data_IF_331123333784
#
_entry.id   IF_331123333784
#
_cell.length_a   1.000
_cell.length_b   1.000
_cell.length_c   1.000
_cell.angle_alpha   90.00
_cell.angle_beta   90.00
_cell.angle_gamma   90.00
#
_symmetry.space_group_name_H-M   'P 1'
#
loop_
_entity.id
_entity.type
_entity.pdbx_description
1 polymer ?
#
# COMPACT_ATOMS: atom_id res chain seq x y z
N UNK A 1 25.64 8.36 2.21
CA UNK A 1 26.25 7.11 1.79
C UNK A 1 27.98 7.81 1.24
N UNK A 2 28.80 6.81 2.10
CA UNK A 2 29.94 7.59 2.10
C UNK A 2 30.71 7.01 0.86
N UNK A 3 31.84 7.38 0.56
CA UNK A 3 32.68 7.39 -1.10
C UNK A 3 32.28 5.73 -1.06
N UNK A 4 33.01 4.92 -0.08
CA UNK A 4 33.33 4.07 0.19
C UNK A 4 32.30 2.48 0.31
N UNK A 5 31.20 3.27 0.41
CA UNK A 5 29.91 3.01 -0.04
C UNK A 5 29.21 2.57 -1.33
N UNK A 6 29.42 3.81 -1.49
CA UNK A 6 29.38 4.37 -3.52
C UNK A 6 30.33 3.19 -4.09
N UNK A 7 31.56 3.07 -3.81
CA UNK A 7 32.62 2.08 -4.59
C UNK A 7 32.09 0.68 -4.39
N UNK A 8 31.15 0.17 -3.41
CA UNK A 8 30.56 -1.24 -2.97
C UNK A 8 29.76 -1.28 -4.18
N UNK A 9 28.91 -0.83 -4.06
CA UNK A 9 27.70 -0.41 -4.88
C UNK A 9 27.68 -0.31 -5.82
N UNK A 10 28.73 0.98 -7.00
CA UNK A 10 28.68 0.78 -8.12
C UNK A 10 28.75 0.33 -9.75
N UNK A 11 29.52 -0.76 -8.67
CA UNK A 11 29.65 -2.26 -9.76
C UNK A 11 28.09 -2.74 -10.11
N UNK A 12 26.95 -2.82 -9.23
CA UNK A 12 25.96 -3.04 -9.46
C UNK A 12 24.74 -2.20 -10.57
N UNK A 13 24.93 -1.32 -11.28
CA UNK A 13 24.20 -0.60 -12.17
C UNK A 13 22.94 -0.13 -11.52
N UNK A 14 22.77 0.11 -10.29
CA UNK A 14 21.35 0.66 -9.55
C UNK A 14 21.28 1.32 -10.51
N UNK A 15 19.88 1.38 -11.15
CA UNK A 15 18.66 2.58 -11.18
C UNK A 15 18.99 3.71 -10.56
N UNK A 16 19.40 5.28 -10.43
CA UNK A 16 18.96 6.11 -9.91
C UNK A 16 17.46 6.36 -9.43
N UNK A 17 16.35 5.78 -9.72
CA UNK A 17 15.02 5.89 -9.68
C UNK A 17 15.41 4.52 -8.53
N UNK A 18 15.77 3.93 -8.47
CA UNK A 18 15.30 2.66 -7.49
C UNK A 18 15.38 3.08 -5.88
N UNK A 19 14.27 2.41 -5.00
CA UNK A 19 14.47 2.53 -3.88
C UNK A 19 14.72 1.53 -3.13
N UNK A 20 14.91 1.89 -1.69
CA UNK A 20 15.37 1.38 -0.80
C UNK A 20 14.43 0.49 0.09
N UNK A 21 13.87 -0.79 0.42
CA UNK A 21 13.33 -1.59 1.28
C UNK A 21 13.92 -2.08 2.25
N UNK A 22 13.46 -1.81 3.47
CA UNK A 22 14.60 -2.60 4.81
C UNK A 22 13.57 -2.79 5.67
N UNK A 23 14.01 -3.89 6.40
CA UNK A 23 13.35 -4.49 7.12
C UNK A 23 12.28 -5.72 6.59
N UNK A 24 13.07 -7.15 7.73
CA UNK A 24 12.53 -8.39 7.22
C UNK A 24 11.39 -8.49 6.37
N UNK A 25 10.02 -8.72 6.84
CA UNK A 25 8.78 -8.81 6.12
C UNK A 25 8.98 -7.72 4.80
N UNK A 26 9.12 -6.46 4.51
CA UNK A 26 9.11 -6.12 3.31
C UNK A 26 10.23 -6.33 2.20
N UNK A 27 11.48 -6.99 2.95
CA UNK A 27 12.37 -7.14 1.92
C UNK A 27 12.07 -8.64 1.40
N UNK A 28 11.69 -9.69 2.19
CA UNK A 28 10.94 -10.86 1.81
C UNK A 28 9.46 -10.64 0.47
N UNK A 29 8.66 -9.88 1.12
CA UNK A 29 7.60 -9.51 -0.07
C UNK A 29 7.96 -8.92 -1.13
N UNK A 30 9.07 -7.53 -1.48
CA UNK A 30 9.39 -7.48 -2.41
C UNK A 30 10.53 -8.31 -2.86
N UNK A 31 11.10 -9.15 -2.60
CA UNK A 31 11.99 -10.50 -3.31
C UNK A 31 10.86 -11.50 -3.99
N UNK A 32 9.79 -11.80 -3.66
CA UNK A 32 8.57 -12.53 -4.08
C UNK A 32 8.03 -12.07 -4.66
N UNK A 33 7.95 -10.74 -5.21
CA UNK A 33 7.01 -9.93 -6.01
C UNK A 33 7.55 -9.82 -7.81
N UNK A 34 6.79 -10.67 -8.39
CA UNK A 34 7.08 -10.63 -9.84
C UNK A 34 7.39 -9.57 -10.57
N UNK A 35 6.43 -8.49 -10.12
CA UNK A 35 5.71 -6.86 -10.58
C UNK A 35 7.34 -6.07 -10.44
N UNK A 36 8.07 -6.58 -9.99
CA UNK A 36 9.28 -5.90 -9.36
C UNK A 36 10.45 -6.45 -9.43
N UNK A 37 11.79 -5.71 -9.51
CA UNK A 37 12.80 -5.65 -9.86
C UNK A 37 13.60 -5.53 -9.23
N UNK A 38 13.82 -6.76 -8.32
CA UNK A 38 15.45 -6.25 -6.88
C UNK A 38 16.59 -6.56 -7.43
N UNK A 39 17.59 -5.48 -7.09
CA UNK A 39 18.61 -5.18 -8.10
C UNK A 39 19.99 -5.90 -7.14
N UNK A 40 19.78 -5.47 -5.92
CA UNK A 40 20.97 -6.37 -4.92
C UNK A 40 20.32 -6.22 -3.55
N UNK A 41 20.65 -7.11 -2.68
CA UNK A 41 20.54 -7.16 -1.46
C UNK A 41 21.33 -6.92 -0.34
N UNK A 42 21.62 -5.86 0.04
CA UNK A 42 22.71 -5.95 1.14
C UNK A 42 21.95 -6.03 2.69
N UNK A 43 23.08 -6.56 3.43
CA UNK A 43 22.83 -7.46 4.58
C UNK A 43 23.91 -7.68 5.85
N UNK A 44 23.92 -7.80 6.87
CA UNK A 44 25.50 -8.50 7.87
C UNK A 44 25.56 -9.63 7.84
N UNK A 45 26.63 -9.76 8.38
CA UNK A 45 27.37 -11.19 8.25
C UNK A 45 26.15 -12.00 9.22
N UNK A 46 25.95 -11.23 10.18
CA UNK A 46 25.12 -12.11 11.26
C UNK A 46 23.60 -12.40 10.54
N UNK A 47 23.13 -12.09 9.31
CA UNK A 47 22.10 -12.74 8.82
C UNK A 47 22.20 -12.86 7.85
N UNK A 48 23.72 -13.07 6.72
CA UNK A 48 24.18 -13.83 5.54
C UNK A 48 23.51 -15.54 5.57
N UNK A 49 23.56 -15.83 6.09
CA UNK A 49 22.94 -17.15 6.02
C UNK A 49 21.30 -17.90 5.79
N UNK A 50 20.71 -16.69 6.75
CA UNK A 50 19.12 -16.48 6.81
C UNK A 50 18.93 -15.79 5.86
N UNK A 51 19.36 -15.04 4.88
CA UNK A 51 19.04 -14.38 3.26
C UNK A 51 19.61 -15.32 2.33
N UNK A 52 20.88 -15.69 2.80
CA UNK A 52 21.28 -16.77 1.14
C UNK A 52 20.10 -18.29 1.39
N UNK A 53 20.37 -18.61 2.58
CA UNK A 53 18.49 -19.49 2.68
C UNK A 53 17.60 -19.38 2.16
N UNK A 54 17.22 -18.16 2.30
CA UNK A 54 15.53 -17.73 1.94
C UNK A 54 15.78 -17.54 0.02
N UNK A 55 16.76 -17.02 0.06
CA UNK A 55 17.04 -16.85 -1.56
C UNK A 55 16.96 -18.04 -2.33
N UNK A 56 17.87 -19.17 -2.57
CA UNK A 56 18.07 -20.34 -2.29
C UNK A 56 16.44 -21.46 -2.63
N UNK A 57 16.14 -21.27 -1.56
CA UNK A 57 14.69 -21.42 -0.94
C UNK A 57 13.17 -21.00 -2.18
N UNK A 58 13.77 -20.22 -2.05
CA UNK A 58 12.56 -19.17 -3.13
C UNK A 58 13.05 -19.03 -4.33
N UNK A 59 14.16 -19.91 -4.83
CA UNK A 59 14.60 -19.42 -6.39
C UNK A 59 14.60 -18.18 -6.43
N UNK A 60 14.86 -16.96 -6.00
CA UNK A 60 15.37 -16.03 -6.30
C UNK A 60 16.64 -15.14 -6.59
N UNK A 61 16.34 -14.79 -8.02
CA UNK A 61 18.17 -14.49 -8.86
C UNK A 61 18.06 -12.76 -8.37
N UNK A 62 19.07 -12.65 -6.72
CA UNK A 62 19.58 -12.06 -6.51
C UNK A 62 21.19 -11.80 -6.22
N UNK A 63 21.85 -10.94 -6.16
CA UNK A 63 23.07 -10.70 -5.67
C UNK A 63 23.16 -10.08 -4.48
N UNK A 64 23.88 -10.74 -3.10
CA UNK A 64 23.85 -10.80 -2.06
C UNK A 64 25.55 -9.41 -1.44
N UNK A 65 25.43 -8.42 -1.14
CA UNK A 65 26.25 -7.79 -0.77
C UNK A 65 26.36 -7.85 0.66
N UNK A 66 27.56 -8.15 1.36
CA UNK A 66 28.20 -7.93 2.97
C UNK A 66 28.24 -6.23 3.20
N UNK A 67 27.19 -5.97 4.19
CA UNK A 67 27.81 -4.63 4.60
C UNK A 67 27.81 -4.66 5.67
N UNK A 68 28.32 -3.46 6.90
CA UNK A 68 28.47 -3.38 8.58
C UNK A 68 26.82 -2.51 8.90
N UNK A 69 26.40 -2.73 10.14
CA UNK A 69 25.22 -2.60 10.61
C UNK A 69 24.93 -0.98 10.41
N UNK A 70 26.21 0.17 10.20
CA UNK A 70 26.51 1.29 10.02
C UNK A 70 26.33 1.92 8.69
N UNK A 71 26.99 0.94 7.54
CA UNK A 71 26.70 1.40 6.02
C UNK A 71 25.00 1.04 5.97
N UNK A 72 24.29 -0.16 6.35
CA UNK A 72 22.69 -0.34 6.18
C UNK A 72 22.48 1.08 6.58
N UNK A 73 22.70 1.69 7.98
CA UNK A 73 21.49 2.69 8.58
C UNK A 73 21.85 3.66 7.75
N UNK A 74 22.86 4.22 6.87
CA UNK A 74 22.91 5.41 5.70
C UNK A 74 22.35 4.94 4.77
N UNK A 75 22.46 3.17 4.02
CA UNK A 75 21.47 3.21 2.70
C UNK A 75 19.86 3.22 3.60
N UNK A 76 19.46 3.12 4.20
CA UNK A 76 18.32 3.03 4.99
C UNK A 76 17.57 3.90 5.00
N UNK A 77 18.59 5.12 5.57
CA UNK A 77 18.09 6.25 6.19
C UNK A 77 17.92 6.04 7.78
N UNK A 78 17.76 5.12 8.35
CA UNK A 78 17.34 4.20 9.47
C UNK A 78 17.97 3.08 10.60
N UNK A 79 17.72 3.47 11.64
CA UNK A 79 18.54 2.07 12.28
C UNK A 79 17.18 1.05 12.60
N UNK A 80 16.21 0.65 11.77
CA UNK A 80 15.24 -0.09 11.92
C UNK A 80 15.65 -0.97 10.54
N UNK A 81 16.55 -0.95 10.27
CA UNK A 81 16.63 -2.07 9.13
C UNK A 81 16.70 -3.16 9.36
N UNK A 82 16.99 -3.58 10.36
CA UNK A 82 16.82 -5.31 10.96
C UNK A 82 17.88 -5.89 10.41
N UNK A 83 19.16 -5.49 9.57
CA UNK A 83 20.12 -5.89 9.18
C UNK A 83 20.35 -6.35 7.62
N UNK A 84 19.04 -5.45 7.13
CA UNK A 84 18.74 -5.74 5.39
C UNK A 84 17.93 -5.04 5.44
N UNK A 85 18.54 -4.37 3.61
CA UNK A 85 18.41 -3.39 2.95
C UNK A 85 18.06 -4.04 1.02
N UNK A 86 17.11 -4.08 0.77
CA UNK A 86 16.93 -4.56 -1.04
C UNK A 86 16.64 -3.63 -1.76
N UNK A 87 17.75 -2.86 -3.20
CA UNK A 87 17.46 -1.84 -3.87
C UNK A 87 16.63 -2.61 -5.00
N UNK A 88 15.29 -1.65 -5.39
CA UNK A 88 14.45 -2.26 -6.22
C UNK A 88 13.73 -1.38 -6.92
N UNK A 89 13.29 -1.62 -7.63
CA UNK A 89 12.49 -0.98 -8.45
C UNK A 89 10.95 -0.51 -8.31
N UNK A 90 10.68 0.79 -8.02
CA UNK A 90 8.70 0.93 -7.32
C UNK A 90 7.95 0.06 -8.34
N UNK A 91 6.56 -0.32 -7.49
CA UNK A 91 5.86 -1.32 -8.34
C UNK A 91 4.99 -0.54 -9.58
N UNK A 92 5.03 -1.70 -10.11
CA UNK A 92 4.26 -0.69 -11.41
C UNK A 92 2.79 -1.15 -11.04
N UNK A 93 2.12 0.01 -11.21
CA UNK A 93 0.93 0.55 -10.94
C UNK A 93 -0.14 -0.03 -12.00
N UNK A 94 -1.25 -0.45 -12.06
CA UNK A 94 -2.17 -0.62 -13.32
C UNK A 94 -3.16 0.22 -12.95
N UNK A 95 -3.55 0.62 -14.47
CA UNK A 95 -5.15 1.31 -14.44
C UNK A 95 -6.04 0.47 -14.00
N UNK A 96 -7.05 1.09 -13.04
CA UNK A 96 -8.36 0.44 -12.95
C UNK A 96 -8.95 0.04 -13.88
N UNK A 97 -8.97 0.94 -15.02
CA UNK A 97 -9.72 0.14 -16.63
C UNK A 97 -9.49 -1.26 -16.75
N UNK A 98 -7.95 -1.63 -16.48
CA UNK A 98 -7.10 -2.54 -17.37
C UNK A 98 -7.46 -3.62 -16.77
N UNK A 99 -7.36 -3.79 -14.66
CA UNK A 99 -7.85 -4.36 -13.42
C UNK A 99 -9.21 -5.30 -14.06
N UNK A 100 -10.26 -3.59 -14.25
CA UNK A 100 -11.70 -4.40 -14.38
C UNK A 100 -11.52 -5.14 -15.23
N UNK A 101 -11.20 -4.58 -16.34
CA UNK A 101 -10.98 -5.63 -17.92
C UNK A 101 -10.92 -6.83 -17.75
N UNK A 102 -10.20 -8.07 -16.47
CA UNK A 102 -9.39 -9.17 -15.98
C UNK A 102 -10.44 -9.61 -14.86
N UNK A 103 -11.27 -8.32 -14.87
CA UNK A 103 -12.01 -9.00 -13.35
C UNK A 103 -13.45 -9.87 -13.34
N UNK A 104 -13.06 -11.78 -13.09
CA UNK A 104 -13.79 -12.53 -13.35
C UNK A 104 -14.13 -12.83 -12.13
N UNK A 105 -14.18 -12.28 -10.89
CA UNK A 105 -14.83 -12.66 -9.33
C UNK A 105 -15.96 -11.76 -9.26
N UNK A 106 -17.04 -12.42 -8.35
CA UNK A 106 -18.26 -11.66 -8.76
C UNK A 106 -17.93 -10.64 -7.25
N UNK A 107 -17.40 -11.32 -6.46
CA UNK A 107 -17.00 -10.51 -4.81
C UNK A 107 -15.81 -9.43 -5.00
N UNK A 108 -15.72 -8.73 -4.95
CA UNK A 108 -14.74 -7.99 -5.06
C UNK A 108 -14.87 -6.73 -3.85
N UNK A 109 -13.64 -6.30 -3.76
CA UNK A 109 -13.51 -4.87 -2.41
C UNK A 109 -12.47 -4.17 -2.95
N UNK A 110 -12.64 -3.14 -3.20
CA UNK A 110 -11.93 -2.39 -3.87
C UNK A 110 -11.75 -0.88 -2.94
N UNK A 111 -10.95 -0.38 -2.72
CA UNK A 111 -10.16 0.56 -1.74
C UNK A 111 -9.90 1.84 -2.10
N UNK A 112 -10.31 3.37 -1.75
CA UNK A 112 -10.05 3.93 -3.07
C UNK A 112 -9.20 5.38 -1.80
N UNK A 113 -8.12 5.72 -2.03
CA UNK A 113 -7.42 6.63 -0.91
C UNK A 113 -8.12 8.24 -2.06
N UNK A 114 -8.36 9.17 -1.45
CA UNK A 114 -8.66 10.58 -2.55
C UNK A 114 -7.76 11.44 -1.19
N UNK A 115 -6.96 11.41 -1.99
CA UNK A 115 -5.60 12.84 -1.11
C UNK A 115 -5.14 12.58 0.23
N UNK A 116 -4.96 11.05 0.55
CA UNK A 116 -4.14 10.97 1.40
C UNK A 116 -2.49 11.22 1.10
N UNK A 117 -2.35 11.68 2.02
CA UNK A 117 -0.30 12.24 1.80
C UNK A 117 0.26 11.84 2.54
N UNK A 118 0.28 11.45 3.29
CA UNK A 118 1.11 10.74 4.63
C UNK A 118 1.18 9.57 4.65
N UNK A 119 2.83 9.05 3.98
CA UNK A 119 3.08 7.89 3.58
C UNK A 119 3.08 6.83 4.73
N UNK A 120 2.64 7.33 6.53
CA UNK A 120 2.86 6.23 7.30
C UNK A 120 1.20 5.91 7.05
N UNK A 121 0.23 6.91 6.59
CA UNK A 121 -0.76 6.34 6.94
C UNK A 121 -1.15 5.82 5.60
N UNK A 122 -1.06 6.26 4.64
CA UNK A 122 -1.15 4.99 3.56
C UNK A 122 -0.37 3.57 3.94
N UNK A 123 0.47 3.65 4.19
CA UNK A 123 1.02 2.35 4.03
C UNK A 123 0.29 1.15 5.59
N UNK A 124 -0.37 1.83 6.40
CA UNK A 124 -0.85 1.29 7.22
C UNK A 124 -2.11 0.79 6.70
N UNK A 125 -2.71 1.52 5.89
CA UNK A 125 -3.99 1.32 5.36
C UNK A 125 -3.82 0.76 4.31
N UNK A 126 -2.69 0.27 3.71
CA UNK A 126 -2.80 -0.78 2.23
C UNK A 126 -2.51 -2.17 2.61
N UNK A 127 -2.09 -1.62 4.12
CA UNK A 127 -1.75 -3.57 5.26
C UNK A 127 -2.77 -3.81 5.80
N UNK A 128 -3.96 -2.80 6.21
CA UNK A 128 -4.83 -3.28 6.74
C UNK A 128 -6.39 -3.67 5.23
N UNK A 129 -5.91 -3.29 4.19
CA UNK A 129 -6.45 -3.42 3.13
C UNK A 129 -5.94 -5.00 2.65
N UNK A 130 -5.14 -5.34 2.93
CA UNK A 130 -4.45 -6.68 2.39
C UNK A 130 -5.36 -7.52 4.02
N UNK A 131 -4.84 -7.05 5.18
CA UNK A 131 -5.39 -7.80 6.04
C UNK A 131 -6.93 -8.39 6.20
N UNK A 132 -7.55 -7.61 5.61
CA UNK A 132 -9.46 -7.55 5.55
C UNK A 132 -9.52 -8.12 3.98
N UNK A 133 -9.01 -8.81 3.28
CA UNK A 133 -9.38 -9.46 2.03
C UNK A 133 -9.75 -8.20 0.90
N UNK A 134 -8.94 -7.14 1.07
CA UNK A 134 -9.14 -6.18 -0.17
C UNK A 134 -8.84 -6.60 -1.31
N UNK A 135 -9.31 -7.05 -2.46
CA UNK A 135 -8.59 -7.01 -4.44
C UNK A 135 -7.47 -6.18 -4.24
N UNK A 136 -7.83 -4.66 -4.15
CA UNK A 136 -6.94 -3.93 -4.85
C UNK A 136 -7.27 -2.15 -4.31
N UNK A 137 -6.43 -1.46 -3.84
CA UNK A 137 -6.29 -0.07 -3.48
C UNK A 137 -5.49 1.04 -4.65
N UNK A 138 -6.58 1.73 -4.87
CA UNK A 138 -6.86 2.81 -5.84
C UNK A 138 -5.97 4.18 -5.20
N UNK A 139 -5.09 4.60 -5.77
CA UNK A 139 -4.02 5.94 -5.30
C UNK A 139 -4.23 6.44 -6.30
N UNK A 140 -4.49 7.65 -6.17
CA UNK A 140 -4.96 9.11 -6.94
C UNK A 140 -3.27 9.60 -7.85
N UNK A 141 -2.99 9.68 -8.83
CA UNK A 141 -1.69 9.61 -9.93
C UNK A 141 -0.64 11.09 -9.19
N UNK A 142 -1.61 11.96 -8.81
CA UNK A 142 -1.21 13.40 -8.37
C UNK A 142 -1.15 13.77 -6.87
N UNK A 143 -1.72 13.34 -5.72
CA UNK A 143 -1.97 13.72 -4.64
C UNK A 143 -2.09 12.24 -3.55
N UNK A 144 -0.94 11.20 -3.82
CA UNK A 144 -0.40 10.10 -3.20
C UNK A 144 0.78 10.09 -3.44
N UNK A 145 1.21 9.60 -1.81
CA UNK A 145 2.97 9.88 -1.87
C UNK A 145 3.16 8.78 -2.74
N UNK A 146 4.86 9.35 -3.15
CA UNK A 146 5.35 8.05 -3.98
C UNK A 146 5.62 7.54 -2.96
N UNK A 147 5.77 6.07 -3.82
CA UNK A 147 6.43 4.69 -3.19
C UNK A 147 7.94 5.17 -2.57
N UNK A 148 7.50 5.10 -1.21
CA UNK A 148 9.05 5.47 -0.25
C UNK A 148 9.41 4.57 0.62
N UNK A 149 10.45 4.36 1.35
CA UNK A 149 10.96 3.22 1.85
C UNK A 149 10.45 3.30 3.04
N UNK A 150 9.27 4.24 3.86
CA UNK A 150 8.56 4.42 5.36
C UNK A 150 7.64 3.81 4.60
N UNK A 151 6.72 4.40 3.54
CA UNK A 151 5.45 3.72 3.13
C UNK A 151 5.20 2.25 3.36
N UNK A 152 6.70 1.95 2.69
CA UNK A 152 6.67 0.21 2.60
C UNK A 152 7.08 -0.63 3.64
N UNK A 153 7.57 0.19 4.83
CA UNK A 153 8.05 -0.19 5.81
C UNK A 153 6.44 -0.07 6.77
N UNK A 154 5.93 0.96 7.05
CA UNK A 154 4.47 0.91 7.40
C UNK A 154 3.37 0.22 6.70
N UNK A 155 3.54 -0.32 5.44
CA UNK A 155 2.93 -1.32 4.92
C UNK A 155 3.37 -2.84 5.82
N UNK A 156 4.33 -3.17 6.05
CA UNK A 156 5.25 -3.99 6.62
C UNK A 156 5.27 -5.26 5.26
N UNK A 157 5.33 -4.38 4.07
CA UNK A 157 5.75 -5.22 2.82
C UNK A 157 4.13 -5.48 1.97
N UNK A 158 3.17 -5.77 2.93
CA UNK A 158 1.62 -5.55 2.46
C UNK A 158 1.74 -5.07 1.02
N UNK A 159 1.98 -4.10 0.66
CA UNK A 159 1.53 -3.58 -1.17
C UNK A 159 2.63 -4.25 -1.57
N UNK A 160 3.39 -5.03 -1.68
CA UNK A 160 3.86 -6.31 -2.55
C UNK A 160 2.85 -6.85 -3.16
N UNK A 161 1.67 -7.23 -2.11
CA UNK A 161 0.70 -8.20 -2.07
C UNK A 161 -0.72 -8.04 -2.61
N UNK A 162 -1.01 -6.85 -2.52
CA UNK A 162 -2.26 -6.13 -2.82
C UNK A 162 -2.13 -5.84 -4.07
N UNK A 163 -3.14 -5.58 -5.34
CA UNK A 163 -3.15 -4.99 -6.24
C UNK A 163 -3.10 -3.37 -5.89
N UNK A 164 -1.76 -2.87 -6.62
CA UNK A 164 -2.07 -1.12 -6.18
C UNK A 164 -2.23 -0.71 -8.16
N UNK A 165 -3.40 0.36 -7.66
CA UNK A 165 -3.90 0.83 -9.19
C UNK A 165 -4.20 2.06 -9.10
N UNK A 166 -3.41 2.86 -10.03
CA UNK A 166 -3.67 4.24 -10.29
C UNK A 166 -4.97 4.61 -10.74
N UNK A 167 -5.38 5.51 -10.57
CA UNK A 167 -6.61 6.37 -11.39
C UNK A 167 -6.18 7.76 -11.17
N UNK A 168 -7.25 8.41 -11.85
CA UNK A 168 -6.78 9.83 -12.52
C UNK A 168 -7.92 10.80 -12.30
N UNK A 169 -9.02 10.83 -12.37
CA UNK A 169 -10.16 11.78 -12.06
C UNK A 169 -11.33 10.44 -10.85
N UNK A 170 -10.98 11.12 -9.67
CA UNK A 170 -12.32 9.51 -9.05
C UNK A 170 -13.38 9.85 -9.36
N UNK A 171 -14.03 11.16 -9.78
CA UNK A 171 -15.45 11.26 -10.11
C UNK A 171 -15.66 10.21 -11.39
N UNK A 172 -15.13 10.26 -12.46
CA UNK A 172 -14.75 9.19 -13.87
C UNK A 172 -14.45 7.86 -13.09
N UNK A 173 -13.83 7.60 -12.22
CA UNK A 173 -13.69 6.57 -11.81
C UNK A 173 -14.58 6.27 -11.25
N UNK A 174 -15.13 6.21 -10.61
CA UNK A 174 -16.75 5.91 -9.84
C UNK A 174 -17.97 5.54 -10.77
N UNK A 175 -17.69 6.66 -11.56
CA UNK A 175 -18.92 6.35 -13.02
C UNK A 175 -18.42 4.99 -13.61
N UNK A 176 -17.15 4.87 -13.99
CA UNK A 176 -16.37 3.21 -14.29
C UNK A 176 -17.31 2.47 -13.35
N UNK A 177 -16.77 2.42 -12.13
CA UNK A 177 -16.76 1.36 -11.07
C UNK A 177 -18.75 0.97 -11.22
N UNK A 178 -19.27 2.01 -11.01
CA UNK A 178 -20.76 1.84 -11.26
C UNK A 178 -21.49 1.01 -12.09
N UNK A 179 -20.99 1.52 -13.17
CA UNK A 179 -21.11 0.51 -14.37
C UNK A 179 -20.25 -1.06 -14.68
N UNK A 180 -19.67 -1.12 -13.39
CA UNK A 180 -18.96 -2.89 -13.22
C UNK A 180 -20.20 -2.85 -11.99
N UNK A 181 -21.21 -2.55 -11.62
CA UNK A 181 -22.17 -2.87 -10.64
C UNK A 181 -21.11 -2.94 -9.44
N UNK A 182 -20.36 -1.82 -8.83
CA UNK A 182 -19.75 -1.71 -7.69
C UNK A 182 -20.98 -0.47 -6.74
N UNK A 183 -21.19 -1.10 -5.55
CA UNK A 183 -21.52 0.14 -4.65
C UNK A 183 -20.58 1.07 -4.20
N UNK A 184 -20.90 1.86 -4.17
CA UNK A 184 -19.56 3.02 -3.51
C UNK A 184 -20.17 3.66 -2.40
N UNK A 185 -19.27 3.21 -1.79
CA UNK A 185 -19.63 3.88 -0.10
C UNK A 185 -18.57 5.26 0.33
N UNK A 186 -18.75 6.21 0.79
CA UNK A 186 -17.32 6.88 1.39
C UNK A 186 -17.22 7.11 2.74
N UNK A 187 -16.39 6.88 3.70
CA UNK A 187 -16.35 6.76 4.88
C UNK A 187 -16.12 8.57 5.28
N UNK A 188 -17.16 9.18 6.32
CA UNK A 188 -17.10 10.28 6.25
C UNK A 188 -18.25 10.53 8.02
N UNK A 189 -17.51 11.25 8.75
CA UNK A 189 -18.11 11.32 10.34
C UNK A 189 -19.42 11.73 10.11
N UNK A 190 -20.10 12.80 8.83
CA UNK A 190 -21.30 13.05 8.65
C UNK A 190 -21.88 11.98 7.58
N UNK A 191 -21.80 10.97 7.72
CA UNK A 191 -22.68 9.81 6.82
C UNK A 191 -23.78 9.35 7.78
N UNK A 192 -25.13 9.17 7.10
CA UNK A 192 -26.22 8.93 7.44
C UNK A 192 -26.76 7.28 7.58
N UNK A 193 -25.57 6.71 7.27
CA UNK A 193 -25.59 5.03 7.55
C UNK A 193 -24.03 4.51 7.77
N UNK A 194 -24.83 3.57 9.30
CA UNK A 194 -23.86 3.02 9.90
C UNK A 194 -22.96 2.27 9.17
N UNK A 195 -21.53 2.14 9.72
CA UNK A 195 -20.78 1.05 8.37
C UNK A 195 -21.19 -0.53 8.95
N UNK A 196 -21.64 -1.04 10.02
CA UNK A 196 -22.21 -1.92 10.14
C UNK A 196 -23.64 -2.14 9.31
N UNK A 197 -24.57 -1.49 8.97
CA UNK A 197 -25.10 -1.26 8.41
C UNK A 197 -25.66 -1.29 6.36
N UNK A 198 -24.24 -1.43 6.35
CA UNK A 198 -23.85 -1.53 4.92
C UNK A 198 -24.49 -3.06 4.37
N UNK A 199 -25.33 -3.28 3.10
CA UNK A 199 -25.22 -4.69 2.42
C UNK A 199 -24.09 -5.29 2.38
N UNK A 200 -23.72 -6.22 3.17
CA UNK A 200 -22.62 -7.19 2.88
C UNK A 200 -22.99 -8.23 1.57
N UNK A 201 -24.23 -8.26 1.48
CA UNK A 201 -24.68 -9.58 0.51
C UNK A 201 -24.16 -8.49 -1.70
N UNK A 202 -23.61 -7.39 -0.76
CA UNK A 202 -23.23 -6.98 -2.04
C UNK A 202 -21.74 -7.64 -2.78
N UNK A 203 -22.03 -7.69 -3.99
CA UNK A 203 -20.80 -8.48 -4.46
C UNK A 203 -19.35 -7.80 -4.97
N UNK A 204 -19.76 -6.44 -5.03
CA UNK A 204 -18.66 -5.23 -5.26
C UNK A 204 -19.00 -4.44 -4.73
N UNK A 205 -18.38 -4.13 -3.79
CA UNK A 205 -17.74 -2.47 -2.84
C UNK A 205 -16.52 -2.04 -3.24
N UNK A 206 -16.64 -0.61 -3.54
CA UNK A 206 -15.96 0.11 -3.26
C UNK A 206 -15.89 1.63 -2.38
N UNK A 207 -14.58 1.46 -1.17
CA UNK A 207 -14.71 2.14 -0.43
C UNK A 207 -14.24 3.52 -0.07
N UNK A 208 -14.28 4.59 -0.62
CA UNK A 208 -13.61 5.89 -0.42
C UNK A 208 -13.13 6.81 0.88
N UNK A 209 -11.81 6.59 1.49
CA UNK A 209 -10.82 7.26 2.29
C UNK A 209 -10.56 8.63 1.81
N UNK A 210 -11.54 9.14 2.55
CA UNK A 210 -10.77 11.56 2.36
C UNK A 210 -9.58 11.45 2.88
N UNK A 211 -8.94 12.97 2.43
CA UNK A 211 -7.91 13.21 3.25
C UNK A 211 -8.52 13.84 4.40
N UNK A 212 -7.48 13.70 5.96
CA UNK A 212 -7.13 14.52 6.53
C UNK A 212 -7.34 15.48 6.65
N UNK A 213 -8.51 16.07 7.89
CA UNK A 213 -8.73 16.99 8.02
C UNK A 213 -9.87 17.67 6.94
N UNK A 214 -10.09 17.52 5.99
CA UNK A 214 -10.70 18.14 4.95
C UNK A 214 -11.81 17.41 4.46
N UNK A 215 -11.54 15.70 4.73
CA UNK A 215 -12.47 14.53 4.65
C UNK A 215 -12.65 14.64 3.13
N UNK A 216 -13.80 13.97 2.69
CA UNK A 216 -14.39 13.66 0.92
C UNK A 216 -14.69 15.04 0.64
N UNK A 217 -14.46 15.15 -0.66
CA UNK A 217 -14.54 16.25 -1.52
C UNK A 217 -16.05 16.34 -1.96
N UNK A 218 -17.26 17.53 -1.94
CA UNK A 218 -17.98 18.00 -2.15
C UNK A 218 -18.94 16.71 -3.39
N UNK A 219 -18.24 16.81 -4.43
CA UNK A 219 -18.31 16.30 -5.95
C UNK A 219 -18.08 15.39 -6.09
N UNK A 220 -17.13 14.81 -5.22
CA UNK A 220 -16.92 13.52 -4.99
C UNK A 220 -18.03 12.69 -4.58
N UNK A 221 -18.62 13.40 -3.04
CA UNK A 221 -19.90 12.29 -2.11
C UNK A 221 -21.02 12.56 -2.85
N UNK A 222 -21.35 13.71 -3.68
CA UNK A 222 -22.54 13.35 -4.73
C UNK A 222 -22.66 12.29 -5.32
N UNK A 223 -21.51 11.62 -5.74
CA UNK A 223 -21.17 10.33 -6.76
C UNK A 223 -21.21 9.15 -6.69
N UNK A 224 -21.59 8.83 -4.94
CA UNK A 224 -21.55 7.92 -4.12
C UNK A 224 -22.94 7.55 -4.19
N UNK A 225 -22.69 6.59 -3.73
CA UNK A 225 -24.49 5.29 -3.55
C UNK A 225 -24.76 5.50 -1.76
N UNK A 226 -23.61 5.96 -0.78
CA UNK A 226 -23.99 6.06 0.42
C UNK A 226 -22.95 6.76 1.04
N UNK A 227 -22.85 7.48 1.86
CA UNK A 227 -21.84 8.04 3.09
C UNK A 227 -21.88 7.13 3.99
N UNK A 228 -21.17 6.49 4.93
CA UNK A 228 -21.47 5.64 6.03
C UNK A 228 -20.22 6.27 7.15
N UNK A 229 -20.45 6.06 8.05
CA UNK A 229 -19.84 6.47 9.04
C UNK A 229 -19.25 5.51 10.20
N UNK A 230 -18.42 5.25 11.21
CA UNK A 230 -18.48 4.67 12.40
C UNK A 230 -18.93 5.69 13.89
N UNK A 231 -19.66 4.68 14.61
CA UNK A 231 -19.91 5.68 15.52
C UNK A 231 -18.90 5.66 16.85
N UNK A 232 -18.50 6.41 16.83
CA UNK A 232 -17.19 7.12 18.08
C UNK A 232 -17.75 7.85 19.28
N UNK A 233 -17.06 7.84 20.12
CA UNK A 233 -17.55 8.94 21.37
C UNK A 233 -17.92 10.83 20.80
N UNK A 234 -18.88 11.18 21.38
CA UNK A 234 -18.99 12.65 20.56
C UNK A 234 -18.12 13.53 21.08
N UNK A 235 -17.68 13.43 22.55
CA UNK A 235 -16.88 14.29 22.79
C UNK A 235 -15.27 14.11 21.78
N UNK A 236 -15.09 13.15 21.29
CA UNK A 236 -14.16 12.63 20.01
C UNK A 236 -14.47 13.34 18.73
N UNK A 237 -13.54 14.31 18.21
CA UNK A 237 -14.01 15.02 16.94
C UNK A 237 -13.39 13.80 16.10
N UNK A 238 -12.74 13.09 15.79
CA UNK A 238 -12.68 12.18 14.65
C UNK A 238 -11.39 11.18 14.98
N UNK A 239 -11.35 10.21 14.15
CA UNK A 239 -10.31 8.82 14.17
C UNK A 239 -9.10 9.49 13.16
N UNK A 240 -8.01 8.81 13.26
CA UNK A 240 -6.91 9.16 12.53
C UNK A 240 -7.16 8.37 11.41
N UNK A 241 -7.11 8.98 10.13
CA UNK A 241 -7.58 7.94 8.75
C UNK A 241 -7.24 6.92 8.48
N UNK A 242 -5.94 6.49 9.10
CA UNK A 242 -5.59 5.04 9.15
C UNK A 242 -6.87 3.94 10.35
N UNK A 243 -6.46 4.44 10.90
CA UNK A 243 -7.78 3.45 12.04
C UNK A 243 -9.28 3.50 11.31
N UNK A 244 -9.48 4.93 11.10
CA UNK A 244 -10.59 4.73 10.69
C UNK A 244 -11.13 3.76 9.42
N UNK A 245 -10.15 3.97 8.50
CA UNK A 245 -10.29 3.22 7.41
C UNK A 245 -10.03 1.66 7.89
N UNK A 246 -9.25 1.46 8.66
CA UNK A 246 -8.99 -0.05 9.41
C UNK A 246 -10.24 -0.64 9.97
N UNK A 247 -10.65 -0.15 10.60
CA UNK A 247 -12.51 -0.56 11.29
C UNK A 247 -13.47 -0.47 10.24
N UNK A 248 -13.20 0.24 9.13
CA UNK A 248 -14.34 0.28 8.15
C UNK A 248 -14.05 -1.13 7.26
N UNK A 249 -12.63 -1.21 6.61
CA UNK A 249 -12.67 -2.49 6.12
C UNK A 249 -12.65 -3.43 7.32
N UNK A 250 -12.42 -3.75 7.87
CA UNK A 250 -13.06 -4.90 9.12
C UNK A 250 -14.49 -4.82 9.14
N UNK A 251 -15.21 -4.17 9.10
CA UNK A 251 -17.08 -4.47 9.17
C UNK A 251 -17.23 -4.43 7.91
N UNK A 252 -16.85 -4.28 6.93
CA UNK A 252 -16.95 -4.73 5.15
C UNK A 252 -16.58 -6.10 5.22
N UNK A 253 -15.63 -6.52 5.78
CA UNK A 253 -15.18 -7.69 5.81
C UNK A 253 -15.55 -9.01 6.40
N UNK A 254 -16.48 -8.83 7.27
CA UNK A 254 -17.62 -9.64 8.02
C UNK A 254 -17.97 -10.21 7.38
N UNK A 255 -18.61 -11.49 7.30
CA UNK A 255 -19.60 -12.21 6.50
C UNK A 255 -21.05 -12.03 6.54
#
# INVERSE_FOLDING_TARGET
MSIKEMKKLNEFNIPNNAINIYGNHPAKSALLNSNRNCYILCTTEKKFDYWNDFIISNQVNIKIVLLESFELNNLSNSNNHQGIVVFSSKIIKKKLSEYLKKLSSKKTRVLILDQLTDPQNVGSIIRSAFAFNFDAVCLLKNNTPIETSSLIKASAGEIDKIQILEIGNLVQEINILKKQNFFIYGLDGEGKIKIQEIDKTDNRIALIIGSEGKGLRNLTKQNMDGLVKIDINPECNSLNAANAASVAMYEISKN
#
